data_IF_114396965340
#
_entry.id   IF_114396965340
#
_cell.length_a   1.000
_cell.length_b   1.000
_cell.length_c   1.000
_cell.angle_alpha   90.00
_cell.angle_beta   90.00
_cell.angle_gamma   90.00
#
_symmetry.space_group_name_H-M   'P 1'
#
loop_
_entity.id
_entity.type
_entity.pdbx_description
1 polymer ?
#
# COMPACT_ATOMS: atom_id res chain seq x y z
N UNK A 1 19.91 16.82 -6.45
CA UNK A 1 18.55 17.41 -5.64
C UNK A 1 17.81 18.57 -6.34
N UNK A 2 18.37 19.42 -6.98
CA UNK A 2 17.70 20.68 -7.43
C UNK A 2 16.71 20.08 -8.29
N UNK A 3 17.06 18.85 -9.26
CA UNK A 3 16.27 18.75 -10.58
C UNK A 3 14.89 17.85 -9.77
N UNK A 4 15.40 16.90 -9.06
CA UNK A 4 14.49 16.15 -8.34
C UNK A 4 12.97 16.65 -7.50
N UNK A 5 13.47 17.99 -7.07
CA UNK A 5 12.66 19.00 -6.10
C UNK A 5 11.99 19.68 -6.76
N UNK A 6 12.38 20.18 -8.55
CA UNK A 6 11.48 20.78 -9.69
C UNK A 6 10.42 20.16 -10.40
N UNK A 7 11.06 18.32 -10.55
CA UNK A 7 10.33 17.09 -10.83
C UNK A 7 9.31 16.45 -10.40
N UNK A 8 9.67 16.70 -8.49
CA UNK A 8 9.17 15.40 -8.27
C UNK A 8 7.35 15.77 -8.23
N UNK A 9 6.59 16.27 -8.99
CA UNK A 9 5.28 16.28 -9.54
C UNK A 9 4.71 16.28 -11.26
N UNK A 10 5.99 15.70 -11.67
CA UNK A 10 6.21 15.53 -12.73
C UNK A 10 5.77 13.90 -12.80
N UNK A 11 5.08 13.12 -13.98
CA UNK A 11 4.69 12.18 -14.45
C UNK A 11 5.66 11.21 -15.85
N UNK A 12 5.71 10.46 -15.71
CA UNK A 12 6.38 9.36 -16.93
C UNK A 12 6.06 9.37 -18.15
N UNK A 13 4.74 10.09 -18.38
CA UNK A 13 3.69 10.31 -19.45
C UNK A 13 4.25 11.58 -19.79
N UNK A 14 4.34 12.08 -19.44
CA UNK A 14 4.30 13.74 -19.29
C UNK A 14 3.28 14.49 -18.74
N UNK A 15 2.29 14.07 -18.35
CA UNK A 15 0.99 14.49 -17.40
C UNK A 15 1.36 15.17 -16.72
N UNK A 16 1.99 15.09 -16.05
CA UNK A 16 2.42 16.15 -14.67
C UNK A 16 2.79 17.74 -14.97
N UNK A 17 3.58 18.27 -13.77
CA UNK A 17 3.75 19.60 -13.83
C UNK A 17 5.00 19.89 -12.88
N UNK A 18 5.74 21.17 -13.55
CA UNK A 18 5.73 22.08 -13.97
C UNK A 18 5.77 22.35 -15.09
N UNK A 19 6.69 21.31 -15.65
CA UNK A 19 7.41 21.56 -16.89
C UNK A 19 6.23 20.56 -17.89
N UNK A 20 5.65 19.56 -17.67
CA UNK A 20 4.83 18.78 -18.64
C UNK A 20 5.87 17.81 -19.11
N UNK A 21 7.01 17.54 -18.91
CA UNK A 21 8.05 16.79 -19.67
C UNK A 21 7.98 15.92 -19.26
N UNK A 22 8.17 14.46 -19.99
CA UNK A 22 8.60 13.02 -20.09
C UNK A 22 9.55 12.87 -18.63
N UNK A 23 9.79 12.45 -17.72
CA UNK A 23 10.96 11.96 -16.88
C UNK A 23 11.24 10.52 -16.67
N UNK A 24 12.15 10.30 -17.23
CA UNK A 24 12.78 8.73 -16.98
C UNK A 24 13.62 8.17 -16.30
N UNK A 25 14.44 9.23 -15.34
CA UNK A 25 15.44 9.39 -14.51
C UNK A 25 14.51 8.77 -13.22
N UNK A 26 15.31 7.30 -12.44
CA UNK A 26 14.95 6.35 -11.63
C UNK A 26 15.23 7.50 -10.72
N UNK A 27 15.67 8.32 -9.97
CA UNK A 27 15.87 8.56 -9.08
C UNK A 27 14.31 10.18 -8.96
N UNK A 28 14.22 10.39 -9.79
CA UNK A 28 12.99 11.12 -9.74
C UNK A 28 11.97 10.27 -9.63
N UNK A 29 11.84 9.52 -10.39
CA UNK A 29 10.60 8.53 -10.72
C UNK A 29 10.39 7.91 -9.43
N UNK A 30 12.01 7.48 -8.49
CA UNK A 30 11.69 7.19 -7.09
C UNK A 30 10.77 8.36 -6.04
N UNK A 31 11.33 8.99 -6.19
CA UNK A 31 10.54 11.09 -5.74
C UNK A 31 9.06 10.98 -6.52
N UNK A 32 8.63 10.96 -7.09
CA UNK A 32 7.32 11.17 -7.60
C UNK A 32 6.37 10.25 -7.27
N UNK A 33 6.77 9.19 -7.62
CA UNK A 33 6.03 7.57 -6.59
C UNK A 33 5.97 8.05 -5.42
N UNK A 34 6.82 8.06 -4.44
CA UNK A 34 6.66 8.37 -2.81
C UNK A 34 5.94 9.44 -2.66
N UNK A 35 5.90 10.75 -3.23
CA UNK A 35 5.23 11.67 -3.28
C UNK A 35 3.70 11.54 -3.20
N UNK A 36 3.50 10.74 -4.59
CA UNK A 36 2.40 10.38 -4.90
C UNK A 36 1.28 9.91 -4.04
N UNK A 37 1.97 8.63 -2.88
CA UNK A 37 1.96 7.77 -2.43
C UNK A 37 1.29 8.47 -0.90
N UNK A 38 2.62 9.59 -0.77
CA UNK A 38 2.39 10.13 0.70
C UNK A 38 1.11 11.31 0.62
N UNK A 39 0.66 11.98 -0.55
CA UNK A 39 -0.50 12.54 -0.77
C UNK A 39 -2.06 11.84 -0.59
N UNK A 40 -1.93 10.58 -1.51
CA UNK A 40 -2.68 9.58 -1.44
C UNK A 40 -3.48 9.53 0.03
N UNK A 41 -2.27 8.81 1.28
CA UNK A 41 -2.51 8.75 2.68
C UNK A 41 -2.74 9.92 3.58
N UNK A 42 -2.21 10.99 3.47
CA UNK A 42 -2.51 12.39 4.03
C UNK A 42 -3.47 13.07 3.65
N UNK A 43 -3.98 13.08 2.75
CA UNK A 43 -5.00 13.45 1.84
C UNK A 43 -4.51 14.96 2.09
N UNK A 44 -3.97 15.88 1.42
CA UNK A 44 -3.01 16.41 1.46
C UNK A 44 -3.95 17.34 0.47
N UNK A 45 -3.74 16.63 -0.92
CA UNK A 45 -4.28 17.16 -2.07
C UNK A 45 -4.80 16.91 -2.72
N UNK A 46 -5.67 15.82 -2.47
CA UNK A 46 -6.78 14.72 -3.12
C UNK A 46 -7.23 14.39 -1.77
N UNK A 47 -8.33 13.40 -2.27
CA UNK A 47 -9.02 12.33 -1.20
C UNK A 47 -8.24 11.53 -0.42
N UNK A 48 -8.50 11.74 0.94
CA UNK A 48 -7.13 10.36 2.07
C UNK A 48 -7.86 9.49 1.57
N UNK A 49 -6.64 8.30 1.34
CA UNK A 49 -7.29 6.77 0.58
C UNK A 49 -6.63 5.95 1.74
N UNK A 50 -7.15 4.71 1.77
CA UNK A 50 -6.38 3.70 3.16
C UNK A 50 -5.49 3.34 1.97
N UNK A 51 -4.20 2.79 2.73
CA UNK A 51 -3.10 1.95 2.18
C UNK A 51 -3.32 0.75 0.93
N UNK A 52 -4.32 0.13 1.26
CA UNK A 52 -4.52 -0.62 0.10
C UNK A 52 -4.98 -0.15 -1.10
N UNK A 53 -6.18 1.14 -0.98
CA UNK A 53 -6.37 1.99 -2.05
C UNK A 53 -5.65 2.72 -2.72
N UNK A 54 -4.38 2.97 -1.83
CA UNK A 54 -3.40 3.88 -2.21
C UNK A 54 -2.30 3.16 -3.67
N UNK A 55 -2.47 1.57 -2.94
CA UNK A 55 -1.13 1.05 -3.54
C UNK A 55 -2.04 0.25 -4.80
N UNK A 56 -3.46 0.13 -4.82
CA UNK A 56 -3.87 -0.31 -6.13
C UNK A 56 -3.91 0.99 -6.95
N UNK A 57 -3.68 2.55 -6.60
CA UNK A 57 -4.03 3.30 -7.67
C UNK A 57 -2.16 3.30 -8.17
N UNK A 58 -1.27 3.47 -7.44
CA UNK A 58 -0.28 3.27 -7.75
C UNK A 58 -0.13 2.31 -9.14
N UNK A 59 -0.36 1.12 -8.81
CA UNK A 59 -0.15 -0.18 -9.69
C UNK A 59 -1.28 0.19 -11.03
N UNK A 60 -2.28 0.59 -11.20
CA UNK A 60 -2.94 1.14 -12.36
C UNK A 60 -2.31 2.21 -12.83
N UNK A 61 -1.42 3.08 -12.08
CA UNK A 61 -0.88 4.20 -12.80
C UNK A 61 0.48 3.25 -13.39
N UNK A 62 0.65 2.07 -13.52
CA UNK A 62 2.11 1.55 -13.63
C UNK A 62 2.45 1.82 -15.21
N UNK A 63 3.65 2.24 -15.29
CA UNK A 63 3.87 2.22 -17.29
C UNK A 63 3.43 3.63 -17.97
N UNK A 64 2.11 4.30 -17.31
CA UNK A 64 1.60 5.23 -17.62
C UNK A 64 1.96 6.36 -16.91
N UNK A 65 2.05 6.45 -15.41
CA UNK A 65 2.80 7.59 -14.58
C UNK A 65 3.88 7.60 -13.81
N UNK A 66 4.23 6.27 -13.60
CA UNK A 66 4.99 5.55 -12.42
C UNK A 66 5.72 4.49 -12.83
N UNK A 67 7.07 4.23 -12.66
CA UNK A 67 8.19 3.14 -13.54
C UNK A 67 7.50 1.85 -12.45
N UNK A 68 7.08 0.67 -13.27
CA UNK A 68 6.89 -0.48 -12.44
C UNK A 68 7.98 -1.13 -12.11
N UNK A 69 9.39 -1.24 -11.76
CA UNK A 69 10.03 -1.49 -11.22
C UNK A 69 9.98 -0.77 -9.41
N UNK A 70 9.91 0.58 -9.79
CA UNK A 70 10.16 1.18 -8.01
C UNK A 70 8.58 1.06 -7.93
N UNK A 71 7.11 0.82 -8.31
CA UNK A 71 5.87 0.45 -7.98
C UNK A 71 5.70 -0.83 -7.04
N UNK A 72 6.49 -1.97 -7.86
CA UNK A 72 6.86 -2.91 -7.11
C UNK A 72 7.64 -3.07 -6.04
N UNK A 73 8.46 -1.87 -5.60
CA UNK A 73 9.39 -1.81 -4.72
C UNK A 73 8.80 -1.56 -3.57
N UNK A 74 7.74 -0.15 -3.59
CA UNK A 74 6.82 0.26 -2.71
C UNK A 74 5.65 -0.78 -2.44
N UNK A 75 5.14 -1.72 -3.06
CA UNK A 75 4.24 -2.78 -2.89
C UNK A 75 5.20 -3.92 -1.81
N UNK A 76 6.29 -3.89 -2.06
CA UNK A 76 7.19 -4.75 -0.99
C UNK A 76 7.69 -4.43 0.19
N UNK A 77 7.90 -3.20 0.06
CA UNK A 77 8.19 -2.05 1.59
C UNK A 77 7.47 -1.79 2.30
N UNK A 78 5.15 -1.59 1.97
CA UNK A 78 4.97 -1.01 2.45
C UNK A 78 3.91 -2.09 2.70
N UNK A 79 3.72 -2.30 4.27
CA UNK A 79 2.64 -2.99 4.83
C UNK A 79 1.46 -2.41 4.44
N UNK A 80 0.69 -3.72 3.91
CA UNK A 80 -0.91 -3.61 3.23
C UNK A 80 -1.44 -3.58 4.50
N UNK A 81 -1.22 -4.72 5.31
CA UNK A 81 -1.90 -4.46 6.81
C UNK A 81 -1.35 -4.04 7.62
N UNK A 82 -1.42 -3.35 8.23
CA UNK A 82 -0.13 -2.45 9.46
C UNK A 82 -0.27 -3.40 10.52
N UNK A 83 0.39 -3.71 11.49
CA UNK A 83 -0.09 -3.62 12.58
C UNK A 83 -0.84 -3.33 13.82
N UNK A 84 -2.26 -3.90 13.96
CA UNK A 84 -3.19 -3.61 14.74
C UNK A 84 -4.59 -3.17 13.97
N UNK A 85 -4.38 -3.29 12.34
CA UNK A 85 -5.41 -3.39 11.24
C UNK A 85 -6.37 -4.47 11.84
N UNK A 86 -7.97 -4.26 11.64
CA UNK A 86 -8.81 -4.81 12.01
C UNK A 86 -9.21 -5.60 10.56
N UNK A 87 -9.43 -6.98 10.62
CA UNK A 87 -10.09 -7.55 8.94
C UNK A 87 -10.79 -8.96 9.51
N UNK A 88 -11.44 -8.81 8.45
CA UNK A 88 -12.12 -10.05 7.78
C UNK A 88 -12.01 -10.85 6.90
N UNK A 89 -11.93 -11.81 7.80
CA UNK A 89 -11.05 -13.28 7.15
C UNK A 89 -12.11 -14.17 5.92
N UNK A 90 -11.97 -15.19 5.14
CA UNK A 90 -12.51 -15.93 4.54
C UNK A 90 -13.07 -17.14 5.01
N UNK A 91 -12.87 -16.97 6.35
CA UNK A 91 -13.42 -18.22 7.40
C UNK A 91 -14.31 -17.71 7.70
N UNK A 92 -14.74 -16.54 7.78
CA UNK A 92 -16.16 -15.62 8.00
C UNK A 92 -15.95 -14.69 9.73
N UNK A 93 -14.27 -15.30 9.79
CA UNK A 93 -14.29 -14.74 11.48
C UNK A 93 -13.21 -13.07 11.18
N UNK A 94 -13.21 -12.35 12.06
CA UNK A 94 -12.92 -11.52 12.62
C UNK A 94 -10.99 -11.64 13.06
N UNK A 95 -10.42 -10.52 12.67
CA UNK A 95 -8.97 -10.64 13.72
C UNK A 95 -8.59 -9.15 13.55
N UNK A 96 -7.05 -9.03 13.95
CA UNK A 96 -6.10 -8.48 14.05
C UNK A 96 -5.45 -8.41 14.07
N UNK A 97 -4.35 -7.92 12.76
CA UNK A 97 -2.60 -8.01 12.71
C UNK A 97 -1.95 -7.73 13.43
N UNK A 98 -1.70 -8.84 13.87
CA UNK A 98 -0.45 -9.17 15.33
C UNK A 98 1.19 -8.95 14.92
N UNK A 99 1.38 -9.10 13.55
CA UNK A 99 3.01 -9.44 12.91
C UNK A 99 2.65 -9.46 11.54
N UNK A 100 3.76 -8.66 11.23
CA UNK A 100 3.99 -8.66 9.53
C UNK A 100 5.20 -9.85 8.88
N UNK A 101 4.89 -10.71 8.01
CA UNK A 101 5.87 -11.52 7.18
C UNK A 101 6.53 -10.91 6.21
N UNK A 102 7.60 -12.09 5.85
CA UNK A 102 8.10 -11.31 4.93
C UNK A 102 7.05 -11.02 3.19
N UNK A 103 5.86 -11.57 3.49
CA UNK A 103 4.76 -11.23 2.23
C UNK A 103 3.60 -10.48 3.29
N UNK A 104 3.86 -9.21 2.44
CA UNK A 104 3.09 -7.99 2.80
C UNK A 104 1.71 -8.28 3.09
N UNK A 105 1.11 -9.14 1.78
CA UNK A 105 -0.37 -9.31 2.26
C UNK A 105 -0.44 -10.69 2.59
N UNK A 106 0.12 -11.53 3.36
CA UNK A 106 0.11 -12.76 4.13
C UNK A 106 0.32 -12.37 6.00
N UNK A 107 0.15 -11.12 6.43
CA UNK A 107 0.66 -11.50 8.09
C UNK A 107 -0.04 -12.65 8.53
N UNK A 108 0.55 -12.28 9.89
CA UNK A 108 0.02 -13.09 11.46
C UNK A 108 -1.13 -12.26 11.64
N UNK A 109 -2.34 -12.93 12.00
CA UNK A 109 -3.66 -12.79 12.30
C UNK A 109 -3.77 -13.43 13.77
N UNK A 110 -4.62 -12.51 14.83
CA UNK A 110 -5.29 -13.65 15.82
C UNK A 110 -6.32 -12.90 16.04
N UNK A 111 -7.40 -14.04 16.35
CA UNK A 111 -8.65 -13.96 16.24
C UNK A 111 -9.21 -13.22 17.32
N UNK A 112 -10.61 -12.32 16.99
CA UNK A 112 -11.40 -12.29 17.79
C UNK A 112 -12.68 -12.96 17.82
N UNK A 113 -12.77 -12.82 19.04
CA UNK A 113 -14.07 -13.62 19.77
C UNK A 113 -15.36 -12.61 19.24
N UNK A 114 -16.69 -13.00 19.80
CA UNK A 114 -17.92 -12.36 19.36
C UNK A 114 -18.14 -10.90 19.98
N UNK A 115 -17.56 -10.82 21.06
CA UNK A 115 -17.43 -9.89 21.93
C UNK A 115 -15.99 -8.76 21.73
N UNK A 116 -15.44 -8.95 20.41
CA UNK A 116 -14.25 -8.47 20.51
C UNK A 116 -13.12 -8.64 20.76
N UNK A 117 -13.00 -9.56 21.73
CA UNK A 117 -11.86 -9.38 22.82
C UNK A 117 -10.98 -11.31 21.81
N UNK A 118 -9.66 -10.51 22.42
CA UNK A 118 -8.66 -11.39 21.42
C UNK A 118 -8.78 -12.87 22.11
N UNK A 119 -8.74 -13.53 20.90
CA UNK A 119 -8.80 -15.15 21.15
C UNK A 119 -7.51 -15.51 21.26
N UNK A 120 -7.07 -17.48 21.96
CA UNK A 120 -5.78 -17.79 21.61
C UNK A 120 -5.29 -18.28 20.21
N UNK A 121 -6.52 -17.80 19.39
CA UNK A 121 -6.21 -18.29 17.73
C UNK A 121 -5.57 -17.80 16.97
N UNK A 122 -4.55 -17.88 16.49
CA UNK A 122 -3.67 -17.13 15.63
C UNK A 122 -3.72 -17.67 14.28
N UNK A 123 -3.68 -17.04 13.35
CA UNK A 123 -3.30 -17.77 11.61
C UNK A 123 -2.24 -17.03 11.44
N UNK A 124 -1.11 -17.74 10.86
CA UNK A 124 -0.22 -17.02 10.20
C UNK A 124 -0.80 -17.32 8.52
N UNK A 125 -0.85 -16.16 7.84
CA UNK A 125 -1.49 -16.28 6.62
C UNK A 125 -0.15 -16.78 5.65
N UNK A 126 1.00 -17.07 5.56
CA UNK A 126 2.23 -17.55 4.76
C UNK A 126 2.21 -18.51 4.91
N UNK A 127 2.04 -19.30 6.33
CA UNK A 127 1.43 -20.93 6.15
C UNK A 127 0.50 -21.88 5.94
N UNK A 128 -0.95 -20.77 6.36
CA UNK A 128 -1.86 -21.38 6.01
C UNK A 128 -2.68 -20.77 5.15
N UNK A 129 -2.23 -21.06 4.16
CA UNK A 129 -2.46 -20.78 2.32
C UNK A 129 -4.09 -20.41 1.83
N UNK A 130 -4.99 -21.62 2.63
CA UNK A 130 -6.50 -21.61 2.48
C UNK A 130 -6.85 -20.32 3.17
N UNK A 131 -6.45 -19.88 3.97
CA UNK A 131 -7.11 -18.41 4.69
C UNK A 131 -6.53 -17.20 4.39
N UNK A 132 -7.79 -16.14 4.13
CA UNK A 132 -6.94 -15.18 3.04
C UNK A 132 -8.12 -13.98 3.86
N UNK A 133 -7.21 -12.55 3.44
CA UNK A 133 -8.17 -11.51 4.34
C UNK A 133 -8.90 -10.86 3.05
N UNK A 134 -10.47 -11.18 3.49
CA UNK A 134 -11.48 -10.45 2.64
C UNK A 134 -11.47 -8.78 2.31
N UNK A 135 -11.65 -8.19 3.74
CA UNK A 135 -11.69 -6.75 3.71
C UNK A 135 -10.87 -6.37 5.34
N UNK A 136 -10.74 -4.90 5.04
CA UNK A 136 -10.43 -4.48 6.26
C UNK A 136 -11.64 -3.50 7.15
N UNK A 137 -11.86 -3.80 8.15
CA UNK A 137 -13.12 -3.67 8.89
C UNK A 137 -12.44 -2.37 10.13
N UNK A 138 -13.42 -1.04 9.65
CA UNK A 138 -13.40 0.05 10.37
C UNK A 138 -13.51 -0.25 11.70
#
# INVERSE_FOLDING_TARGET
VKKMVLVHHERRDGSGFPLKQKTRDTECGILQACDAFDCFISGMECRRMSIQQALEYLVEGTDIFYDRRIVRAIERLVARYPVGTRVRLNTGESGIVLKQTENSIRPVIRILDEENRLTEKVYQLNKNKNVSILQVEN
#
